data_IF_238822261940
#
_entry.id   IF_238822261940
#
_cell.length_a   1.000
_cell.length_b   1.000
_cell.length_c   1.000
_cell.angle_alpha   90.00
_cell.angle_beta   90.00
_cell.angle_gamma   90.00
#
_symmetry.space_group_name_H-M   'P 1'
#
loop_
_entity.id
_entity.type
_entity.pdbx_description
1 polymer ?
#
# COMPACT_ATOMS: atom_id res chain seq x y z
N UNK A 1 29.49 15.13 -6.29
CA UNK A 1 28.28 14.95 -6.74
C UNK A 1 27.44 15.84 -5.63
N UNK A 2 26.78 16.42 -6.95
CA UNK A 2 25.69 17.27 -7.11
C UNK A 2 24.65 17.04 -6.48
N UNK A 3 24.03 18.32 -5.86
CA UNK A 3 22.30 17.60 -5.14
C UNK A 3 21.60 17.09 -6.39
N UNK A 4 21.62 18.05 -7.27
CA UNK A 4 20.94 17.51 -8.77
C UNK A 4 20.78 16.12 -9.19
N UNK A 5 22.52 15.38 -8.87
CA UNK A 5 23.06 14.20 -9.50
C UNK A 5 21.99 13.27 -8.64
N UNK A 6 22.03 13.37 -6.99
CA UNK A 6 21.29 12.28 -6.23
C UNK A 6 19.81 12.36 -6.55
N UNK A 7 18.99 14.02 -6.63
CA UNK A 7 17.70 13.64 -7.14
C UNK A 7 17.17 13.25 -8.53
N UNK A 8 17.90 13.42 -9.33
CA UNK A 8 18.05 12.18 -11.00
C UNK A 8 18.07 10.91 -10.43
N UNK A 9 19.22 10.56 -9.58
CA UNK A 9 19.55 8.88 -9.53
C UNK A 9 17.90 8.46 -8.83
N UNK A 10 17.74 9.51 -7.41
CA UNK A 10 16.29 8.65 -6.98
C UNK A 10 14.95 8.62 -7.55
N UNK A 11 14.91 9.43 -8.51
CA UNK A 11 13.88 10.46 -9.85
C UNK A 11 14.18 8.73 -10.09
N UNK A 12 14.98 8.25 -11.00
CA UNK A 12 15.55 7.05 -11.65
C UNK A 12 14.83 5.81 -11.03
N UNK A 13 15.38 5.86 -10.16
CA UNK A 13 15.19 4.36 -9.30
C UNK A 13 13.56 4.19 -8.90
N UNK A 14 13.12 5.20 -9.13
CA UNK A 14 11.66 5.18 -8.53
C UNK A 14 10.81 5.15 -10.07
N UNK A 15 11.29 5.12 -11.26
CA UNK A 15 10.54 5.26 -12.66
C UNK A 15 10.93 3.60 -12.54
N UNK A 16 12.19 2.98 -12.66
CA UNK A 16 12.92 1.71 -12.82
C UNK A 16 11.57 0.51 -12.53
N UNK A 17 10.96 0.95 -10.67
CA UNK A 17 10.11 -0.50 -10.56
C UNK A 17 8.97 0.07 -11.34
N UNK A 18 8.21 -0.96 -12.07
CA UNK A 18 7.63 -1.31 -12.74
C UNK A 18 5.97 -1.31 -11.89
N UNK A 19 4.90 -1.34 -12.37
CA UNK A 19 3.76 -1.36 -11.57
C UNK A 19 3.55 -2.18 -10.91
N UNK A 20 4.07 -3.72 -11.35
CA UNK A 20 4.46 -5.26 -10.86
C UNK A 20 5.20 -4.89 -9.89
N UNK A 21 6.20 -4.28 -10.25
CA UNK A 21 7.51 -4.14 -8.62
C UNK A 21 6.86 -3.65 -7.61
N UNK A 22 5.94 -3.00 -7.96
CA UNK A 22 5.52 -1.74 -6.67
C UNK A 22 4.58 -2.62 -5.91
N UNK A 23 3.74 -3.67 -6.27
CA UNK A 23 2.67 -4.90 -5.79
C UNK A 23 3.68 -5.63 -5.40
N UNK A 24 4.37 -5.75 -5.31
CA UNK A 24 5.35 -7.19 -4.53
C UNK A 24 5.78 -6.35 -3.29
N UNK A 25 6.68 -4.80 -3.30
CA UNK A 25 6.99 -4.62 -2.31
C UNK A 25 5.88 -3.98 -1.26
N UNK A 26 4.73 -3.51 -1.86
CA UNK A 26 4.06 -3.52 -0.62
C UNK A 26 3.14 -5.00 -0.31
N UNK A 27 3.31 -6.27 -0.86
CA UNK A 27 2.89 -7.74 -0.48
C UNK A 27 3.58 -7.53 0.46
N UNK A 28 4.62 -7.54 0.48
CA UNK A 28 6.30 -8.01 1.54
C UNK A 28 5.76 -7.26 2.57
N UNK A 29 5.74 -5.99 2.49
CA UNK A 29 5.61 -5.02 3.65
C UNK A 29 4.05 -5.55 4.33
N UNK A 30 2.97 -5.52 3.73
CA UNK A 30 1.69 -5.89 4.61
C UNK A 30 1.95 -7.58 5.17
N UNK A 31 2.99 -8.00 4.49
CA UNK A 31 3.25 -9.50 5.37
C UNK A 31 3.90 -9.37 6.69
N UNK A 32 4.49 -7.80 6.71
CA UNK A 32 6.05 -7.87 7.71
C UNK A 32 7.05 -8.63 7.28
N UNK A 33 7.73 -8.71 5.84
CA UNK A 33 8.67 -8.81 5.55
C UNK A 33 9.61 -7.87 5.30
N UNK A 34 9.15 -6.65 5.54
CA UNK A 34 9.97 -6.05 4.74
C UNK A 34 9.25 -4.43 6.28
N UNK A 35 10.33 -3.94 6.73
CA UNK A 35 9.81 -2.46 7.73
C UNK A 35 9.19 -1.51 6.77
N UNK A 36 8.24 -0.78 7.42
CA UNK A 36 7.44 0.78 6.56
C UNK A 36 8.70 1.68 5.92
N UNK A 37 9.98 1.86 7.06
CA UNK A 37 10.84 2.18 5.85
C UNK A 37 11.97 2.28 4.79
N UNK A 38 11.58 0.74 4.32
CA UNK A 38 12.31 -0.16 3.60
C UNK A 38 11.08 -0.01 2.33
N UNK A 39 9.86 0.22 2.77
CA UNK A 39 8.48 0.17 2.06
C UNK A 39 8.35 1.86 1.52
N UNK A 40 8.50 2.90 2.13
CA UNK A 40 8.35 4.27 2.24
C UNK A 40 9.64 4.58 0.93
N UNK A 41 10.68 4.58 1.00
CA UNK A 41 11.68 4.64 -0.08
C UNK A 41 11.12 4.13 -1.04
N UNK A 42 10.98 2.74 -1.33
CA UNK A 42 10.15 2.06 -2.88
C UNK A 42 9.05 2.40 -2.95
N UNK A 43 8.06 2.87 -2.29
CA UNK A 43 6.90 3.21 -2.76
C UNK A 43 6.38 4.99 -2.37
N UNK A 44 7.03 5.50 -1.83
CA UNK A 44 6.61 6.69 -1.23
C UNK A 44 5.07 7.55 -0.53
N UNK A 45 4.51 8.65 -1.46
CA UNK A 45 3.22 8.61 -0.79
C UNK A 45 2.60 7.24 -2.19
N UNK A 46 2.44 6.62 -2.63
CA UNK A 46 1.95 5.32 -3.17
C UNK A 46 1.76 4.48 -1.96
N UNK A 47 2.62 4.28 -0.68
CA UNK A 47 2.08 3.60 -0.02
C UNK A 47 0.58 3.74 0.86
N UNK A 48 0.72 5.24 1.28
CA UNK A 48 -0.04 5.48 1.94
C UNK A 48 -1.02 5.52 1.09
N UNK A 49 -1.12 6.22 -0.30
CA UNK A 49 -2.37 5.82 -1.19
C UNK A 49 -3.14 4.62 -1.25
N UNK A 50 -1.99 3.37 -1.29
CA UNK A 50 -2.32 1.94 -0.71
C UNK A 50 -3.33 1.32 0.25
N UNK A 51 -2.77 1.60 1.37
CA UNK A 51 -3.25 1.52 2.53
C UNK A 51 -4.83 2.33 2.66
N UNK A 52 -4.76 3.55 2.54
CA UNK A 52 -6.27 4.38 2.40
C UNK A 52 -6.78 3.37 1.85
N UNK A 53 -6.78 2.81 0.17
CA UNK A 53 -7.60 2.02 -0.54
C UNK A 53 -7.84 0.86 0.04
N UNK A 54 -7.15 0.00 0.68
CA UNK A 54 -7.38 -0.61 1.45
C UNK A 54 -8.38 -0.86 2.93
N UNK A 55 -8.06 0.30 3.40
CA UNK A 55 -8.90 0.40 4.39
C UNK A 55 -10.19 1.02 4.61
N UNK A 56 -10.67 1.20 3.17
CA UNK A 56 -11.59 1.66 2.51
C UNK A 56 -12.48 0.62 2.25
N UNK A 57 -11.80 -0.37 1.18
CA UNK A 57 -12.48 -1.38 0.79
C UNK A 57 -12.29 -2.38 2.36
N UNK A 58 -11.81 -3.19 3.00
CA UNK A 58 -11.95 -4.09 4.31
C UNK A 58 -13.32 -3.28 4.92
N UNK A 59 -13.67 -1.58 5.26
CA UNK A 59 -14.76 -1.18 6.13
C UNK A 59 -15.83 -1.18 4.89
N UNK A 60 -15.99 -1.37 3.73
CA UNK A 60 -17.00 -1.78 2.60
C UNK A 60 -17.25 -2.79 3.26
N UNK A 61 -16.47 -4.40 3.10
CA UNK A 61 -16.64 -5.55 3.54
C UNK A 61 -17.14 -5.67 4.69
N UNK A 62 -16.30 -5.11 5.72
CA UNK A 62 -17.39 -5.34 7.25
C UNK A 62 -18.83 -4.47 7.33
N UNK A 63 -19.42 -3.66 6.45
CA UNK A 63 -20.76 -3.04 6.68
C UNK A 63 -21.42 -4.10 6.23
N UNK A 64 -21.49 -4.46 4.53
CA UNK A 64 -21.78 -5.54 4.27
C UNK A 64 -21.87 -7.00 4.87
N UNK A 65 -21.14 -7.66 5.37
CA UNK A 65 -21.08 -8.81 6.05
C UNK A 65 -21.85 -8.63 7.49
N UNK A 66 -21.79 -7.21 7.59
CA UNK A 66 -22.73 -6.93 9.35
C UNK A 66 -24.05 -6.99 9.31
N UNK A 67 -24.61 -6.37 7.89
CA UNK A 67 -26.12 -6.05 7.48
C UNK A 67 -26.20 -7.40 7.52
N UNK A 68 -25.74 -8.75 6.93
CA UNK A 68 -25.68 -9.98 6.36
C UNK A 68 -26.18 -11.02 8.20
N UNK A 69 -25.23 -10.19 9.17
CA UNK A 69 -25.24 -10.84 10.35
C UNK A 69 -26.72 -10.33 11.14
N UNK A 70 -27.01 -9.31 11.49
CA UNK A 70 -28.31 -8.74 11.87
C UNK A 70 -29.31 -9.31 11.52
N UNK A 71 -29.87 -9.54 10.19
CA UNK A 71 -30.83 -10.56 9.52
C UNK A 71 -31.08 -11.47 10.10
N UNK A 72 -30.12 -12.65 11.00
CA UNK A 72 -30.08 -13.94 11.72
C UNK A 72 -30.62 -13.96 12.64
N UNK A 73 -30.37 -13.10 14.17
CA UNK A 73 -30.46 -13.39 15.40
C UNK A 73 -32.51 -12.16 15.78
N UNK A 74 -32.84 -12.46 14.70
CA UNK A 74 -34.80 -11.75 14.74
C UNK A 74 -35.39 -12.93 14.61
N UNK A 75 -35.85 -14.51 14.85
CA UNK A 75 -36.79 -15.44 14.89
C UNK A 75 -36.63 -15.60 15.95
#
# INVERSE_FOLDING_TARGET
MSELARVGLVEMLRQSLDEQDKIAVYERYSRGDIGEDVARIHLGEKLDKMEEEKESFEAAMERDTSEFLTDRDGE
#
